data_IF_309530991263
#
_entry.id   IF_309530991263
#
_cell.length_a   1.000
_cell.length_b   1.000
_cell.length_c   1.000
_cell.angle_alpha   90.00
_cell.angle_beta   90.00
_cell.angle_gamma   90.00
#
_symmetry.space_group_name_H-M   'P 1'
#
loop_
_entity.id
_entity.type
_entity.pdbx_description
1 polymer ?
#
# COMPACT_ATOMS: atom_id res chain seq x y z
N UNK A 1 32.39 -0.66 -11.00
CA UNK A 1 32.32 0.39 -10.22
C UNK A 1 31.22 0.13 -9.50
N UNK A 2 31.59 -0.85 -8.03
CA UNK A 2 30.47 -1.06 -7.30
C UNK A 2 30.11 -0.07 -5.80
N UNK A 3 28.94 0.48 -5.74
CA UNK A 3 29.24 1.55 -4.64
C UNK A 3 27.97 0.47 -3.78
N UNK A 4 28.79 -0.10 -2.93
CA UNK A 4 27.94 -1.01 -1.97
C UNK A 4 27.21 -0.30 -0.81
N UNK A 5 26.03 0.15 -0.62
CA UNK A 5 25.11 0.62 0.27
C UNK A 5 25.62 0.10 1.67
N UNK A 6 26.00 1.09 2.25
CA UNK A 6 26.63 0.23 3.70
C UNK A 6 25.48 0.71 5.00
N UNK A 7 24.60 -0.27 5.26
CA UNK A 7 23.34 0.48 6.21
C UNK A 7 24.06 -0.70 7.29
N UNK A 8 24.75 0.64 7.95
CA UNK A 8 24.78 0.75 9.99
C UNK A 8 24.19 -0.10 10.30
N UNK A 9 24.54 -1.59 11.30
CA UNK A 9 24.03 -1.89 12.47
C UNK A 9 24.41 -1.14 12.93
N UNK A 10 23.36 -0.59 13.93
CA UNK A 10 23.61 -0.69 15.19
C UNK A 10 23.26 -1.93 16.72
N UNK A 11 24.58 -2.48 16.62
CA UNK A 11 24.42 -3.47 17.61
C UNK A 11 23.84 -2.62 18.71
N UNK A 12 23.47 -2.95 19.64
CA UNK A 12 22.88 -2.68 20.80
C UNK A 12 23.90 -4.36 21.71
N UNK A 13 24.62 -3.16 22.35
CA UNK A 13 25.93 -4.12 23.40
C UNK A 13 24.47 -4.60 24.56
N UNK A 14 24.13 -6.08 24.84
CA UNK A 14 23.91 -6.30 26.26
C UNK A 14 24.85 -6.27 27.03
N UNK A 15 24.91 -5.36 28.50
CA UNK A 15 25.41 -5.76 29.41
C UNK A 15 25.10 -6.85 30.29
N UNK A 16 26.68 -7.88 30.17
CA UNK A 16 26.02 -9.09 31.19
C UNK A 16 26.90 -8.31 32.53
N UNK A 17 26.31 -8.25 33.51
CA UNK A 17 26.91 -8.31 34.87
C UNK A 17 26.26 -9.38 35.62
N UNK A 18 27.49 -10.21 35.82
CA UNK A 18 27.59 -11.50 36.22
C UNK A 18 27.49 -10.43 38.14
N UNK A 19 27.08 -10.75 39.11
CA UNK A 19 26.97 -10.11 40.14
C UNK A 19 26.29 -11.19 41.34
N UNK A 20 27.61 -11.98 41.83
CA UNK A 20 27.65 -12.36 43.19
C UNK A 20 26.21 -12.89 44.20
N UNK A 21 26.55 -13.95 44.34
CA UNK A 21 25.66 -15.02 45.27
C UNK A 21 25.41 -14.35 46.75
N UNK A 22 24.47 -14.01 46.88
CA UNK A 22 23.76 -13.73 48.40
C UNK A 22 22.55 -14.03 48.87
N UNK A 23 22.94 -15.52 49.65
CA UNK A 23 21.97 -16.16 50.77
C UNK A 23 21.33 -15.34 51.66
N UNK A 24 20.03 -14.90 51.85
CA UNK A 24 18.77 -14.00 52.40
C UNK A 24 18.40 -15.50 52.39
N UNK A 25 17.81 -16.29 53.75
CA UNK A 25 16.98 -16.95 53.70
C UNK A 25 15.28 -15.78 55.03
N UNK A 26 14.47 -16.03 53.63
CA UNK A 26 13.51 -15.21 54.33
C UNK A 26 12.03 -14.95 53.17
N UNK A 27 11.32 -15.56 53.04
CA UNK A 27 9.61 -15.88 52.68
C UNK A 27 9.14 -14.70 51.49
N UNK A 28 8.86 -15.43 50.01
CA UNK A 28 8.67 -14.01 49.50
C UNK A 28 8.85 -14.50 48.18
N UNK A 29 8.74 -15.43 47.47
CA UNK A 29 8.91 -15.97 46.33
C UNK A 29 7.54 -14.88 45.36
N UNK A 30 8.15 -13.65 44.40
CA UNK A 30 7.75 -13.09 43.60
C UNK A 30 8.27 -13.83 42.80
N UNK A 31 7.36 -15.11 41.94
CA UNK A 31 7.43 -15.66 41.09
C UNK A 31 7.11 -14.33 40.41
N UNK A 32 8.66 -13.90 39.30
CA UNK A 32 7.89 -13.30 38.35
C UNK A 32 7.42 -14.11 37.23
N UNK A 33 6.17 -14.35 37.14
CA UNK A 33 5.11 -14.47 36.08
C UNK A 33 5.57 -14.09 34.78
N UNK A 34 5.81 -14.87 33.79
CA UNK A 34 6.48 -14.30 32.80
C UNK A 34 4.74 -13.91 32.60
N UNK A 35 4.86 -12.27 32.20
CA UNK A 35 3.54 -11.64 31.56
C UNK A 35 3.07 -11.84 30.28
N UNK A 36 2.21 -13.26 30.51
CA UNK A 36 1.83 -13.08 29.06
C UNK A 36 1.77 -11.60 28.08
N UNK A 37 2.68 -11.30 27.39
CA UNK A 37 2.89 -10.25 26.38
C UNK A 37 1.05 -11.16 25.58
N UNK A 38 0.73 -10.11 25.95
CA UNK A 38 -1.18 -9.88 25.34
C UNK A 38 -0.43 -9.75 23.84
N UNK A 39 -0.46 -10.92 22.98
CA UNK A 39 0.24 -10.51 21.40
C UNK A 39 -1.08 -9.13 20.91
N UNK A 40 -0.29 -8.06 20.75
CA UNK A 40 -1.25 -6.89 20.14
C UNK A 40 -2.15 -7.29 19.10
N UNK A 41 -3.07 -6.49 18.74
CA UNK A 41 -4.22 -7.05 18.43
C UNK A 41 -3.53 -6.77 17.03
N UNK A 42 -3.78 -7.82 15.92
CA UNK A 42 -3.42 -7.50 14.27
C UNK A 42 -3.60 -5.98 13.85
N UNK A 43 -3.07 -5.61 12.85
CA UNK A 43 -3.53 -4.92 11.93
C UNK A 43 -4.58 -5.23 10.75
N UNK A 44 -5.59 -5.33 11.01
CA UNK A 44 -6.38 -5.56 9.78
C UNK A 44 -6.24 -4.51 8.41
N UNK A 45 -6.10 -5.34 7.25
CA UNK A 45 -5.62 -4.82 6.22
C UNK A 45 -6.84 -5.39 5.43
N UNK A 46 -7.82 -4.09 4.67
CA UNK A 46 -8.77 -4.54 3.67
C UNK A 46 -8.13 -4.52 2.31
N UNK A 47 -7.85 -5.49 1.42
CA UNK A 47 -7.79 -5.61 0.18
C UNK A 47 -9.19 -5.48 -0.66
N UNK A 48 -9.36 -4.26 -1.38
CA UNK A 48 -10.16 -4.24 -2.27
C UNK A 48 -9.78 -4.09 -3.81
N UNK A 49 -9.82 -5.36 -4.74
CA UNK A 49 -9.24 -5.29 -5.98
C UNK A 49 -10.39 -6.84 -6.93
N UNK A 50 -9.81 -6.65 -8.38
CA UNK A 50 -10.79 -7.17 -9.37
C UNK A 50 -10.11 -8.12 -9.37
N UNK A 51 -10.71 -8.99 -8.80
CA UNK A 51 -10.60 -10.76 -8.57
C UNK A 51 -11.25 -11.56 -9.96
N UNK A 52 -12.50 -10.50 -10.11
CA UNK A 52 -13.28 -11.09 -11.07
C UNK A 52 -13.59 -10.08 -12.19
N UNK A 53 -13.83 -10.29 -13.38
CA UNK A 53 -14.41 -8.91 -14.11
C UNK A 53 -13.12 -8.70 -15.22
N UNK A 54 -13.46 -7.35 -15.94
CA UNK A 54 -12.61 -6.83 -17.33
C UNK A 54 -10.85 -6.68 -16.79
N UNK A 55 -10.96 -6.48 -15.47
CA UNK A 55 -9.17 -6.45 -14.70
C UNK A 55 -8.78 -7.20 -14.19
N UNK A 56 -9.75 -8.48 -14.07
CA UNK A 56 -9.09 -9.48 -13.10
C UNK A 56 -7.47 -10.25 -12.97
N UNK A 57 -6.82 -9.63 -13.90
CA UNK A 57 -5.37 -10.97 -14.17
C UNK A 57 -4.36 -9.52 -13.53
N UNK A 58 -5.14 -8.29 -13.46
CA UNK A 58 -3.95 -7.26 -12.60
C UNK A 58 -4.57 -6.94 -11.02
N UNK A 59 -6.15 -7.28 -10.87
CA UNK A 59 -6.54 -7.34 -10.00
C UNK A 59 -5.69 -8.67 -9.18
N UNK A 60 -5.45 -9.68 -9.85
CA UNK A 60 -5.33 -10.95 -9.26
C UNK A 60 -3.59 -10.87 -8.88
N UNK A 61 -2.88 -10.00 -9.50
CA UNK A 61 -1.85 -9.89 -9.41
C UNK A 61 -1.48 -9.13 -8.15
N UNK A 62 -1.86 -8.27 -8.18
CA UNK A 62 -2.41 -7.30 -6.96
C UNK A 62 -2.16 -8.16 -5.13
N UNK A 63 -3.66 -8.78 -5.18
CA UNK A 63 -3.85 -9.60 -4.18
C UNK A 63 -2.78 -10.95 -4.00
N UNK A 64 -1.76 -11.42 -4.87
CA UNK A 64 -0.65 -12.68 -5.00
C UNK A 64 0.65 -11.42 -4.38
N UNK A 65 0.91 -10.37 -4.54
CA UNK A 65 1.89 -9.36 -4.18
C UNK A 65 1.30 -8.65 -2.72
N UNK A 66 0.21 -8.66 -2.17
CA UNK A 66 -0.14 -8.20 -1.24
C UNK A 66 0.11 -9.77 0.01
N UNK A 67 -0.06 -10.53 -0.41
CA UNK A 67 -0.34 -11.99 0.53
C UNK A 67 1.28 -12.38 0.87
N UNK A 68 2.27 -12.01 -0.73
CA UNK A 68 3.42 -12.38 -0.15
C UNK A 68 4.61 -11.15 0.20
N UNK A 69 4.03 -9.79 0.05
CA UNK A 69 4.84 -8.88 1.09
C UNK A 69 4.36 -9.18 2.58
N UNK A 70 2.92 -8.94 2.74
CA UNK A 70 2.04 -9.38 4.39
C UNK A 70 2.97 -10.68 4.89
N UNK A 71 3.38 -11.85 4.08
CA UNK A 71 3.67 -12.97 4.85
C UNK A 71 5.42 -12.12 5.44
N UNK A 72 6.12 -11.82 4.05
CA UNK A 72 7.08 -11.36 4.38
C UNK A 72 7.49 -10.85 6.06
N UNK A 73 6.24 -9.81 5.67
CA UNK A 73 6.16 -8.58 7.16
C UNK A 73 6.33 -9.54 8.00
N UNK A 74 5.38 -10.94 8.51
CA UNK A 74 4.85 -11.25 9.36
C UNK A 74 6.03 -12.02 9.91
N UNK A 75 6.70 -12.71 9.15
CA UNK A 75 7.66 -13.51 9.55
C UNK A 75 8.74 -12.95 10.17
N UNK A 76 9.03 -11.30 9.81
CA UNK A 76 10.02 -10.24 10.26
C UNK A 76 9.47 -10.13 11.69
N UNK A 77 8.53 -10.26 11.83
CA UNK A 77 7.80 -10.27 13.23
C UNK A 77 6.79 -8.67 13.32
N UNK A 78 6.30 -8.51 12.07
CA UNK A 78 5.19 -7.87 11.90
C UNK A 78 5.63 -6.53 11.80
N UNK A 79 4.56 -5.12 12.40
CA UNK A 79 4.72 -3.56 12.08
C UNK A 79 4.99 -3.58 13.70
N UNK A 80 5.96 -2.81 14.20
CA UNK A 80 5.54 -3.05 15.95
C UNK A 80 5.41 -3.82 16.38
N UNK A 81 5.91 -4.84 16.18
CA UNK A 81 5.74 -6.53 17.14
C UNK A 81 4.36 -6.99 16.75
N UNK A 82 3.25 -6.42 15.74
CA UNK A 82 2.04 -6.59 15.38
C UNK A 82 1.63 -7.13 14.21
N UNK A 83 0.98 -8.37 14.31
CA UNK A 83 1.01 -8.84 12.88
C UNK A 83 -0.33 -8.64 11.98
N UNK A 84 -0.06 -8.02 10.30
CA UNK A 84 -0.77 -7.70 9.56
C UNK A 84 -1.69 -9.54 9.30
N UNK A 85 -3.21 -8.85 9.03
CA UNK A 85 -4.22 -10.18 8.80
C UNK A 85 -4.79 -9.41 7.92
N UNK A 86 -5.00 -10.17 6.23
CA UNK A 86 -5.69 -9.67 5.34
C UNK A 86 -7.26 -9.93 4.98
N UNK A 87 -7.88 -8.79 4.64
CA UNK A 87 -8.57 -9.28 4.31
C UNK A 87 -9.35 -9.18 2.84
N UNK A 88 -9.53 -9.89 1.99
CA UNK A 88 -9.56 -9.70 0.13
C UNK A 88 -11.47 -9.12 0.24
N UNK A 89 -11.61 -8.26 -0.81
CA UNK A 89 -13.11 -8.28 -1.45
C UNK A 89 -13.01 -8.12 -2.90
N UNK A 90 -13.82 -8.59 -3.89
CA UNK A 90 -13.55 -8.52 -4.79
C UNK A 90 -14.59 -7.69 -5.61
N UNK A 91 -14.19 -6.74 -6.45
CA UNK A 91 -14.29 -5.34 -6.89
C UNK A 91 -15.46 -5.89 -8.07
N UNK A 92 -15.07 -6.64 -8.86
CA UNK A 92 -15.67 -7.31 -9.93
C UNK A 92 -15.10 -6.68 -11.21
N UNK A 93 -14.52 -5.61 -11.72
CA UNK A 93 -14.65 -4.18 -12.30
C UNK A 93 -15.58 -3.16 -12.01
N UNK A 94 -16.51 -3.36 -11.00
CA UNK A 94 -17.87 -2.43 -10.88
C UNK A 94 -18.01 -1.75 -9.65
N UNK A 95 -17.76 -0.13 -9.92
CA UNK A 95 -17.74 0.41 -8.89
C UNK A 95 -19.06 0.43 -7.73
N UNK A 96 -19.94 -0.34 -8.37
CA UNK A 96 -21.54 -0.19 -7.46
C UNK A 96 -21.00 -1.28 -6.53
N UNK A 97 -20.47 -2.46 -7.10
CA UNK A 97 -19.95 -3.87 -6.20
C UNK A 97 -18.78 -3.61 -5.36
N UNK A 98 -17.88 -2.56 -5.58
CA UNK A 98 -17.21 -2.35 -5.06
C UNK A 98 -17.02 -1.54 -3.60
N UNK A 99 -18.31 -0.38 -4.09
CA UNK A 99 -18.54 0.35 -2.40
C UNK A 99 -19.58 -0.65 -1.59
N UNK A 100 -19.94 -1.49 -2.18
CA UNK A 100 -20.68 -2.33 -1.06
C UNK A 100 -19.71 -3.30 -0.32
N UNK A 101 -18.90 -3.70 -1.46
CA UNK A 101 -17.37 -4.78 -0.33
C UNK A 101 -16.32 -3.62 0.40
N UNK A 102 -16.12 -2.60 0.21
CA UNK A 102 -15.46 -1.90 1.31
C UNK A 102 -16.38 -1.21 2.14
N UNK A 103 -17.94 -1.60 2.39
CA UNK A 103 -18.68 -0.80 3.52
C UNK A 103 -18.25 -2.38 4.58
N UNK A 104 -18.07 -3.24 3.80
CA UNK A 104 -18.40 -4.37 4.38
C UNK A 104 -17.04 -4.73 5.20
N UNK A 105 -15.74 -4.38 4.60
CA UNK A 105 -14.61 -4.05 4.95
C UNK A 105 -14.62 -3.31 6.26
N UNK A 106 -15.03 -2.40 6.09
CA UNK A 106 -15.25 -1.17 7.49
C UNK A 106 -15.68 -1.29 8.19
N UNK A 107 -16.93 -1.98 8.06
CA UNK A 107 -18.02 -2.32 9.17
C UNK A 107 -18.25 -3.25 9.88
N UNK A 108 -18.00 -4.67 9.25
CA UNK A 108 -17.93 -5.59 9.43
C UNK A 108 -16.67 -6.18 9.93
N UNK A 109 -15.73 -5.99 8.83
CA UNK A 109 -14.01 -6.54 9.01
C UNK A 109 -13.30 -5.22 10.20
N UNK A 110 -14.00 -4.17 10.33
CA UNK A 110 -13.49 -3.02 10.78
C UNK A 110 -11.93 -3.03 10.52
N UNK A 111 -11.73 -3.37 10.09
CA UNK A 111 -10.04 -2.77 9.06
C UNK A 111 -9.60 -1.80 9.61
N UNK A 112 -8.03 -1.08 9.12
CA UNK A 112 -7.42 -0.27 9.97
C UNK A 112 -6.87 0.49 8.34
N UNK A 113 -6.51 0.04 7.67
CA UNK A 113 -6.56 -0.02 6.22
C UNK A 113 -6.83 -0.20 4.93
N UNK A 114 -7.31 0.21 3.79
CA UNK A 114 -7.64 -0.31 2.64
C UNK A 114 -7.15 -0.11 1.51
N UNK A 115 -6.52 -0.76 1.03
CA UNK A 115 -5.30 -1.12 -0.01
C UNK A 115 -6.27 -1.33 -1.67
N UNK A 116 -6.10 -0.91 -2.28
CA UNK A 116 -6.99 -1.12 -3.45
C UNK A 116 -7.55 -0.25 -4.48
N UNK A 117 -8.56 -0.64 -5.34
CA UNK A 117 -8.76 0.06 -6.41
C UNK A 117 -7.90 -0.48 -7.65
N UNK A 118 -8.05 -0.31 -9.27
CA UNK A 118 -7.08 -0.18 -10.30
C UNK A 118 -7.42 0.95 -11.06
N UNK A 119 -8.91 0.83 -11.14
CA UNK A 119 -8.84 2.00 -12.21
C UNK A 119 -9.42 3.45 -11.23
N UNK A 120 -9.16 5.01 -11.97
CA UNK A 120 -9.75 6.29 -11.43
C UNK A 120 -11.23 6.11 -10.85
N UNK A 121 -11.90 5.40 -11.69
CA UNK A 121 -13.09 5.46 -11.65
C UNK A 121 -13.32 4.78 -10.31
N UNK A 122 -13.13 3.70 -10.06
CA UNK A 122 -12.89 3.05 -9.15
C UNK A 122 -12.46 3.15 -7.61
N UNK A 123 -11.22 3.92 -7.45
CA UNK A 123 -11.10 4.80 -6.40
C UNK A 123 -11.90 6.04 -5.93
N UNK A 124 -12.15 6.72 -7.04
CA UNK A 124 -13.41 7.80 -6.67
C UNK A 124 -14.89 7.52 -6.20
N UNK A 125 -15.37 5.76 -6.54
CA UNK A 125 -16.29 5.16 -6.24
C UNK A 125 -16.34 4.98 -4.31
N UNK A 126 -14.93 4.20 -4.42
CA UNK A 126 -14.87 3.80 -2.72
C UNK A 126 -14.29 4.54 -1.96
N UNK A 127 -13.78 6.32 -2.54
CA UNK A 127 -12.73 7.18 -1.53
C UNK A 127 -13.70 7.38 -0.54
N UNK A 128 -15.05 7.72 -1.06
CA UNK A 128 -16.10 8.57 0.36
C UNK A 128 -16.11 7.40 1.55
N UNK A 129 -16.74 6.15 0.99
CA UNK A 129 -17.03 5.03 2.07
C UNK A 129 -16.20 4.47 3.12
N UNK A 130 -14.90 4.80 2.12
CA UNK A 130 -13.21 4.88 3.12
C UNK A 130 -13.42 6.16 4.05
N UNK A 131 -12.80 6.86 3.21
CA UNK A 131 -11.74 7.89 3.57
C UNK A 131 -12.93 9.03 4.80
N UNK A 132 -14.07 9.33 4.14
CA UNK A 132 -15.05 10.64 4.80
C UNK A 132 -16.00 9.61 5.92
N UNK A 133 -16.74 8.84 5.11
CA UNK A 133 -17.48 8.19 6.18
C UNK A 133 -16.99 7.16 7.05
N UNK A 134 -15.87 5.89 6.35
CA UNK A 134 -15.39 5.15 7.57
C UNK A 134 -14.06 5.74 7.91
N UNK A 135 -13.64 7.04 7.70
CA UNK A 135 -12.59 7.26 8.90
C UNK A 135 -11.41 6.59 8.68
N UNK A 136 -11.36 5.23 7.28
CA UNK A 136 -9.98 4.87 7.14
C UNK A 136 -9.35 5.01 6.28
N UNK A 137 -7.79 4.66 6.66
CA UNK A 137 -7.12 5.13 5.78
C UNK A 137 -6.83 4.09 4.68
N UNK A 138 -6.70 4.98 3.44
CA UNK A 138 -7.19 4.28 1.85
C UNK A 138 -5.42 4.71 1.14
N UNK A 139 -5.02 3.29 0.36
CA UNK A 139 -4.04 3.35 0.07
C UNK A 139 -4.36 3.05 -1.13
N UNK A 140 -4.14 3.92 -2.64
CA UNK A 140 -4.46 3.54 -3.66
C UNK A 140 -3.15 3.44 -4.47
N UNK A 141 -2.57 2.11 -5.01
CA UNK A 141 -1.54 1.59 -5.45
C UNK A 141 -1.47 1.89 -7.12
N UNK A 142 -2.05 2.65 -7.67
CA UNK A 142 -2.40 2.80 -9.20
C UNK A 142 -1.93 3.61 -9.39
N UNK A 143 -1.52 4.22 -10.74
CA UNK A 143 -1.35 5.39 -11.93
C UNK A 143 -2.93 6.46 -11.40
N UNK A 144 -2.04 7.77 -11.27
CA UNK A 144 -3.18 8.74 -11.10
C UNK A 144 -3.15 9.51 -11.79
N UNK A 145 -4.47 10.34 -11.60
CA UNK A 145 -3.96 11.29 -12.44
C UNK A 145 -3.17 12.98 -11.60
N UNK A 146 -3.02 12.72 -10.62
CA UNK A 146 -2.02 13.78 -9.89
C UNK A 146 -2.84 14.30 -8.84
N UNK A 147 -3.12 15.69 -7.44
CA UNK A 147 -3.62 16.55 -7.44
C UNK A 147 -5.04 15.74 -6.56
N UNK A 148 -4.33 14.68 -5.88
CA UNK A 148 -5.05 13.93 -4.69
C UNK A 148 -4.86 14.63 -3.76
N UNK A 149 -5.88 15.45 -2.97
CA UNK A 149 -5.42 16.03 -1.58
C UNK A 149 -6.40 15.70 -0.90
N UNK A 150 -7.28 14.50 -0.55
CA UNK A 150 -8.21 14.06 0.35
C UNK A 150 -7.17 13.59 1.27
N UNK A 151 -7.59 13.82 2.56
CA UNK A 151 -6.98 13.88 3.97
C UNK A 151 -7.51 12.14 3.78
N UNK A 152 -6.47 11.43 4.47
CA UNK A 152 -6.26 9.60 5.13
C UNK A 152 -6.07 8.69 3.07
N UNK A 153 -5.79 9.63 2.47
CA UNK A 153 -5.82 8.63 0.80
C UNK A 153 -4.75 9.17 0.66
N UNK A 154 -3.83 8.26 0.16
CA UNK A 154 -2.43 8.02 -0.10
C UNK A 154 -2.73 7.60 -1.87
N UNK A 155 -2.21 7.79 -2.58
CA UNK A 155 -1.27 7.42 -3.81
C UNK A 155 -0.15 7.20 -3.95
N UNK A 156 -0.09 5.92 -4.40
CA UNK A 156 1.41 5.61 -4.30
C UNK A 156 2.10 4.88 -5.97
N UNK A 157 1.43 5.48 -6.86
CA UNK A 157 1.54 5.02 -8.19
C UNK A 157 1.77 6.62 -8.84
N UNK A 158 2.89 6.27 -10.08
CA UNK A 158 2.89 7.23 -10.85
C UNK A 158 1.94 8.36 -11.63
N UNK A 159 2.39 9.82 -11.40
CA UNK A 159 1.39 10.58 -12.17
C UNK A 159 1.91 10.87 -13.50
N UNK A 160 0.59 11.61 -14.56
CA UNK A 160 1.48 11.98 -15.65
C UNK A 160 2.60 12.72 -15.82
N UNK A 161 3.13 13.75 -15.35
CA UNK A 161 4.30 14.58 -15.11
C UNK A 161 5.47 13.61 -14.82
N UNK A 162 5.49 12.72 -13.81
CA UNK A 162 6.05 11.75 -13.28
C UNK A 162 6.90 10.37 -14.72
N UNK A 163 5.89 10.32 -15.65
CA UNK A 163 6.01 9.18 -17.00
C UNK A 163 5.98 10.22 -18.17
N UNK A 164 5.71 11.85 -18.35
CA UNK A 164 6.14 12.63 -19.59
C UNK A 164 7.25 13.38 -19.16
N UNK A 165 7.25 14.11 -18.24
CA UNK A 165 8.54 15.34 -18.39
C UNK A 165 9.49 14.79 -18.88
N UNK A 166 9.96 13.26 -18.58
CA UNK A 166 11.85 13.12 -18.71
C UNK A 166 11.68 12.22 -20.37
N UNK A 167 10.37 11.06 -20.42
CA UNK A 167 10.33 9.92 -21.58
C UNK A 167 10.25 11.32 -22.99
N UNK A 168 9.51 11.72 -23.09
CA UNK A 168 8.62 12.57 -23.93
C UNK A 168 10.07 13.68 -24.72
N UNK A 169 10.80 14.82 -23.84
CA UNK A 169 11.98 15.04 -24.41
C UNK A 169 12.84 14.74 -24.97
N UNK A 170 12.84 13.36 -24.23
CA UNK A 170 14.20 12.30 -24.90
C UNK A 170 13.72 12.02 -26.19
N UNK A 171 12.58 11.33 -26.12
CA UNK A 171 12.41 10.67 -27.74
C UNK A 171 11.99 11.99 -28.64
N UNK A 172 11.88 13.34 -28.50
CA UNK A 172 12.79 14.56 -29.43
C UNK A 172 13.73 15.15 -30.16
N UNK A 173 14.46 14.87 -28.85
CA UNK A 173 16.05 15.83 -28.57
C UNK A 173 16.49 15.06 -29.09
N UNK A 174 17.09 13.47 -28.27
CA UNK A 174 17.95 12.62 -28.33
C UNK A 174 17.68 11.54 -29.06
N UNK A 175 16.12 10.84 -29.43
CA UNK A 175 16.18 9.57 -30.46
C UNK A 175 15.57 10.48 -31.84
N UNK A 176 15.00 12.06 -31.49
CA UNK A 176 14.97 12.81 -32.82
C UNK A 176 13.32 12.22 -33.65
N UNK A 177 12.15 11.79 -32.50
CA UNK A 177 10.99 11.09 -32.85
C UNK A 177 9.88 12.67 -33.24
N UNK A 178 9.28 12.70 -34.01
CA UNK A 178 8.85 13.87 -34.48
C UNK A 178 7.29 13.36 -34.76
N UNK A 179 6.47 12.31 -34.89
CA UNK A 179 5.53 12.02 -35.38
C UNK A 179 5.10 11.39 -33.33
N UNK A 180 3.82 11.04 -33.07
CA UNK A 180 3.43 10.20 -31.69
C UNK A 180 2.08 9.79 -32.02
N UNK A 181 1.82 8.87 -32.03
CA UNK A 181 0.34 8.30 -31.60
C UNK A 181 0.43 7.89 -29.94
N UNK A 182 -0.99 8.09 -29.73
CA UNK A 182 -1.12 7.29 -28.33
C UNK A 182 -2.32 6.98 -28.46
N UNK A 183 -2.54 5.42 -28.29
CA UNK A 183 -3.73 4.80 -28.50
C UNK A 183 -3.75 4.76 -26.86
N UNK A 184 -5.28 4.47 -26.59
CA UNK A 184 -5.52 4.24 -25.39
C UNK A 184 -6.91 3.70 -24.63
N UNK A 185 -7.45 3.76 -23.84
CA UNK A 185 -8.83 3.03 -23.27
C UNK A 185 -9.65 4.19 -23.27
N UNK A 186 -10.92 3.53 -23.51
CA UNK A 186 -11.79 4.76 -22.89
C UNK A 186 -12.21 5.42 -21.55
N UNK A 187 -11.19 5.76 -20.54
CA UNK A 187 -11.36 6.03 -19.81
C UNK A 187 -10.68 7.77 -18.81
N UNK A 188 -10.94 7.76 -17.25
CA UNK A 188 -10.54 8.84 -17.53
C UNK A 188 -8.85 8.98 -17.45
N UNK A 189 -8.17 8.04 -17.01
CA UNK A 189 -6.47 8.07 -16.98
C UNK A 189 -6.10 8.53 -18.06
N UNK A 190 -6.23 7.31 -19.32
CA UNK A 190 -5.35 7.69 -20.14
C UNK A 190 -5.74 8.55 -21.14
N UNK A 191 -6.98 9.51 -20.95
CA UNK A 191 -7.42 10.57 -21.53
C UNK A 191 -6.41 11.29 -20.97
N UNK A 192 -6.42 11.74 -19.51
CA UNK A 192 -5.45 13.19 -18.95
C UNK A 192 -4.36 12.54 -19.40
N UNK A 193 -3.57 10.95 -19.25
CA UNK A 193 -1.98 11.38 -19.57
C UNK A 193 -2.06 11.93 -21.35
N UNK A 194 -2.84 11.37 -22.06
CA UNK A 194 -2.78 11.65 -23.10
C UNK A 194 -3.04 13.56 -23.69
N UNK A 195 -3.68 14.11 -22.69
CA UNK A 195 -4.05 15.46 -22.84
C UNK A 195 -2.20 16.11 -21.89
N UNK A 196 -1.46 15.28 -21.48
CA UNK A 196 -0.85 15.97 -20.77
C UNK A 196 0.42 15.63 -21.75
N UNK A 197 0.55 14.48 -22.10
CA UNK A 197 1.81 14.28 -23.08
C UNK A 197 1.48 15.15 -24.60
N UNK A 198 0.42 15.36 -24.73
CA UNK A 198 0.40 16.40 -26.22
C UNK A 198 0.86 17.84 -25.53
N UNK A 199 0.50 17.99 -24.06
CA UNK A 199 1.11 19.33 -24.14
C UNK A 199 2.94 19.43 -23.79
N UNK A 200 3.41 18.37 -23.23
CA UNK A 200 4.81 18.21 -23.14
C UNK A 200 5.51 18.17 -24.64
N UNK A 201 4.49 17.15 -25.40
CA UNK A 201 5.11 17.50 -27.04
C UNK A 201 4.87 18.62 -27.75
N UNK A 202 4.21 19.42 -27.34
CA UNK A 202 3.97 20.87 -28.24
C UNK A 202 4.95 22.03 -27.66
N UNK A 203 5.27 22.10 -25.85
CA UNK A 203 5.99 22.76 -25.73
C UNK A 203 7.72 22.69 -25.90
#
# INVERSE_FOLDING_TARGET
MTDKLNIGRRRLMGASALGAAGWIAGGGGWLLRPEKAYAADPIKMGIATDITGAIAPSGNANWQVAQFTVEQINKAGGIGGRQIELYLEDTASDPKIAVGNVRKLIQERKVNVVLGGITSAMRQAIKDPIVNRGRTLYIYPQLYEGQECTKFLYCTGPTPAQQCDKLIPYLIKTVGKKRFAMPSANYVWPQLLNKYARKVIEA
#
